data_IF_089574067208
#
_entry.id   IF_089574067208
#
_cell.length_a   1.000
_cell.length_b   1.000
_cell.length_c   1.000
_cell.angle_alpha   90.00
_cell.angle_beta   90.00
_cell.angle_gamma   90.00
#
_symmetry.space_group_name_H-M   'P 1'
#
loop_
_entity.id
_entity.type
_entity.pdbx_description
1 polymer ?
#
# COMPACT_ATOMS: atom_id res chain seq x y z
N UNK A 1 -39.21 -20.22 -18.06
CA UNK A 1 -40.61 -19.52 -17.44
C UNK A 1 -40.45 -20.02 -15.36
N UNK A 2 -39.61 -19.19 -14.53
CA UNK A 2 -39.59 -18.81 -13.20
C UNK A 2 -39.62 -17.36 -12.83
N UNK A 3 -40.64 -17.35 -12.04
CA UNK A 3 -41.29 -15.80 -11.48
C UNK A 3 -40.50 -15.38 -10.84
N UNK A 4 -39.69 -13.90 -11.42
CA UNK A 4 -39.34 -12.84 -10.66
C UNK A 4 -40.24 -12.25 -9.78
N UNK A 5 -40.60 -11.77 -8.31
CA UNK A 5 -41.08 -11.00 -7.68
C UNK A 5 -40.12 -11.02 -6.20
N UNK A 6 -39.25 -10.59 -6.32
CA UNK A 6 -38.20 -10.29 -4.78
C UNK A 6 -38.37 -8.82 -4.44
N UNK A 7 -39.16 -8.64 -3.50
CA UNK A 7 -39.68 -7.45 -3.04
C UNK A 7 -38.63 -6.22 -2.17
N UNK A 8 -37.46 -7.11 -1.95
CA UNK A 8 -36.59 -5.92 -0.99
C UNK A 8 -35.40 -5.46 -2.35
N UNK A 9 -35.62 -5.47 -3.69
CA UNK A 9 -34.50 -5.07 -4.34
C UNK A 9 -34.83 -3.21 -4.59
N UNK A 10 -35.79 -2.73 -4.22
CA UNK A 10 -36.40 -1.41 -3.95
C UNK A 10 -35.76 -0.90 -2.53
N UNK A 11 -35.46 -1.51 -1.56
CA UNK A 11 -34.72 -1.38 -0.46
C UNK A 11 -33.48 -1.74 -0.83
N UNK A 12 -33.29 -2.30 -1.32
CA UNK A 12 -31.14 -2.19 -1.70
C UNK A 12 -30.97 -1.08 -2.58
N UNK A 13 -32.19 -0.65 -3.10
CA UNK A 13 -31.25 0.91 -4.02
C UNK A 13 -31.58 2.05 -2.77
N UNK A 14 -32.28 1.86 -2.27
CA UNK A 14 -32.97 2.80 -1.42
C UNK A 14 -30.96 3.08 0.01
N UNK A 15 -31.03 2.16 0.43
CA UNK A 15 -30.09 1.81 1.16
C UNK A 15 -28.61 1.79 0.49
N UNK A 16 -28.24 1.72 -0.51
CA UNK A 16 -27.25 2.00 -1.53
C UNK A 16 -26.83 3.60 -1.38
N UNK A 17 -28.02 4.69 -1.47
CA UNK A 17 -28.29 5.99 -1.20
C UNK A 17 -28.36 6.57 0.33
N UNK A 18 -28.71 5.50 1.13
CA UNK A 18 -28.03 5.92 2.58
C UNK A 18 -26.98 5.58 2.90
N UNK A 19 -26.30 4.31 2.81
CA UNK A 19 -24.73 4.03 3.09
C UNK A 19 -24.02 4.27 2.34
N UNK A 20 -24.17 5.09 1.42
CA UNK A 20 -23.12 6.03 0.87
C UNK A 20 -21.59 6.53 1.25
N UNK A 21 -21.63 6.62 2.76
CA UNK A 21 -20.80 6.89 3.22
C UNK A 21 -19.52 6.68 3.78
N UNK A 22 -19.59 5.09 4.09
CA UNK A 22 -18.39 3.93 4.73
C UNK A 22 -18.49 3.31 3.04
N UNK A 23 -17.55 3.69 2.29
CA UNK A 23 -17.40 2.40 1.49
C UNK A 23 -16.20 2.14 2.25
N UNK A 24 -16.93 0.44 2.51
CA UNK A 24 -15.30 -0.29 3.45
C UNK A 24 -14.59 -0.24 2.33
N UNK A 25 -13.21 -0.20 2.21
CA UNK A 25 -12.38 -0.10 1.03
C UNK A 25 -12.12 -1.79 1.04
N UNK A 26 -12.50 -1.52 -0.41
CA UNK A 26 -12.02 -3.03 -0.99
C UNK A 26 -10.62 -3.96 -0.53
N UNK A 27 -10.76 -4.43 0.05
CA UNK A 27 -9.15 -5.56 0.50
C UNK A 27 -8.24 -5.01 -0.79
N UNK A 28 -7.35 -4.74 -0.29
CA UNK A 28 -6.54 -4.91 -1.26
C UNK A 28 -5.06 -5.53 -0.13
N UNK A 29 -5.22 -6.61 -0.85
CA UNK A 29 -4.30 -7.74 0.14
C UNK A 29 -2.89 -7.37 -0.17
N UNK A 30 -2.33 -7.62 1.20
CA UNK A 30 -0.70 -6.86 0.82
C UNK A 30 0.01 -7.61 2.04
N UNK A 31 1.25 -8.04 1.32
CA UNK A 31 2.59 -8.40 2.20
C UNK A 31 3.51 -7.42 2.30
N UNK A 32 4.62 -7.20 3.09
CA UNK A 32 5.29 -6.20 3.42
C UNK A 32 6.36 -7.15 4.11
N UNK A 33 7.45 -6.69 3.95
CA UNK A 33 8.92 -7.56 5.01
C UNK A 33 9.77 -6.52 4.11
N UNK A 34 10.97 -6.63 5.13
CA UNK A 34 12.30 -5.93 5.17
C UNK A 34 13.40 -7.42 4.60
N UNK A 35 14.32 -6.56 3.56
CA UNK A 35 15.19 -7.35 2.97
C UNK A 35 16.68 -6.85 2.63
N UNK A 36 17.78 -6.45 3.68
CA UNK A 36 18.55 -5.77 3.80
C UNK A 36 18.20 -4.69 4.05
N UNK A 37 18.70 -4.00 3.65
CA UNK A 37 18.76 -2.74 2.92
C UNK A 37 17.60 -1.57 2.33
N UNK A 38 16.23 -2.89 1.91
CA UNK A 38 15.01 -2.44 1.21
C UNK A 38 13.78 -2.89 2.55
N UNK A 39 12.83 -2.13 1.88
CA UNK A 39 11.51 -2.50 2.72
C UNK A 39 10.31 -2.72 1.18
N UNK A 40 10.50 -3.64 1.23
CA UNK A 40 9.54 -4.04 0.10
C UNK A 40 7.71 -4.37 0.37
N UNK A 41 6.77 -3.91 -0.62
CA UNK A 41 5.52 -3.90 -0.21
C UNK A 41 4.71 -4.66 -1.63
N UNK A 42 4.28 -5.66 -1.51
CA UNK A 42 3.51 -6.32 -2.26
C UNK A 42 1.85 -6.00 -2.43
N UNK A 43 1.09 -5.57 -3.06
CA UNK A 43 -0.25 -5.37 -3.29
C UNK A 43 -1.33 -6.40 -4.53
N UNK A 44 -2.00 -7.04 -4.04
CA UNK A 44 -2.74 -8.32 -4.96
C UNK A 44 -3.57 -7.04 -5.93
N UNK A 45 -3.87 -6.45 -6.68
CA UNK A 45 -4.35 -5.72 -7.64
C UNK A 45 -4.86 -6.57 -9.11
N UNK A 46 -5.47 -7.67 -9.22
CA UNK A 46 -5.45 -8.26 -10.20
C UNK A 46 -6.63 -7.50 -11.56
N UNK A 47 -6.57 -7.14 -12.29
CA UNK A 47 -6.96 -6.61 -13.47
C UNK A 47 -7.65 -5.21 -13.35
N UNK A 48 -6.41 -4.12 -12.54
CA UNK A 48 -6.62 -2.79 -12.62
C UNK A 48 -5.25 -2.71 -13.66
N UNK A 49 -5.84 -1.40 -13.91
CA UNK A 49 -4.97 -0.97 -15.82
C UNK A 49 -4.28 -0.29 -14.59
N UNK A 50 -2.72 -0.60 -14.91
CA UNK A 50 -1.51 0.20 -14.48
C UNK A 50 -1.87 1.87 -14.41
N UNK A 51 -2.54 2.29 -15.36
CA UNK A 51 -2.50 4.18 -15.55
C UNK A 51 -3.08 4.60 -14.45
N UNK A 52 -3.78 3.63 -14.22
CA UNK A 52 -5.19 4.14 -13.03
C UNK A 52 -4.67 3.98 -11.34
N UNK A 53 -3.71 3.72 -11.14
CA UNK A 53 -2.62 3.09 -10.15
C UNK A 53 -1.98 4.87 -9.27
N UNK A 54 -2.42 5.35 -8.51
CA UNK A 54 -2.01 6.24 -8.17
C UNK A 54 -1.33 5.96 -6.51
N UNK A 55 -0.11 6.54 -6.67
CA UNK A 55 0.76 6.59 -5.42
C UNK A 55 1.13 7.70 -4.94
N UNK A 56 0.86 8.38 -3.82
CA UNK A 56 1.28 9.32 -3.40
C UNK A 56 2.03 9.30 -1.76
N UNK A 57 3.20 10.24 -1.54
CA UNK A 57 3.52 9.78 -0.16
C UNK A 57 3.72 11.40 0.67
N UNK A 58 3.07 11.30 1.78
CA UNK A 58 2.81 12.65 2.21
C UNK A 58 3.07 12.37 3.74
N UNK A 59 3.94 13.35 4.54
CA UNK A 59 4.15 12.78 6.21
C UNK A 59 4.69 11.44 6.54
N UNK A 60 5.53 10.39 5.56
CA UNK A 60 5.71 9.84 5.72
C UNK A 60 4.65 8.40 5.90
N UNK A 61 3.45 9.04 4.86
CA UNK A 61 2.05 7.89 4.76
C UNK A 61 1.90 7.79 3.22
N UNK A 62 2.10 6.74 2.94
CA UNK A 62 2.27 5.86 1.34
C UNK A 62 0.70 5.55 1.52
N UNK A 63 0.10 6.16 0.43
CA UNK A 63 -1.38 6.57 -0.31
C UNK A 63 -1.32 4.94 -1.64
N UNK A 64 -2.02 3.93 -1.43
CA UNK A 64 -2.18 4.06 -2.39
C UNK A 64 -3.96 3.97 -3.19
N UNK A 65 -3.57 4.41 -4.17
CA UNK A 65 -5.19 4.26 -4.92
C UNK A 65 -5.37 3.70 -5.96
N UNK A 66 -6.07 2.94 -6.32
CA UNK A 66 -6.21 2.19 -8.03
C UNK A 66 -7.62 1.80 -7.97
N UNK A 67 -8.19 2.01 -9.00
CA UNK A 67 -9.31 1.38 -9.87
C UNK A 67 -9.80 0.27 -11.16
N UNK A 68 -10.57 -0.98 -10.63
CA UNK A 68 -10.89 -1.55 -10.69
C UNK A 68 -12.39 -1.29 -11.83
N UNK A 69 -12.40 -1.11 -13.34
CA UNK A 69 -13.41 -1.09 -13.78
C UNK A 69 -14.00 -2.76 -13.98
N UNK A 70 -15.56 -2.56 -14.29
CA UNK A 70 -15.96 -4.06 -14.57
C UNK A 70 -15.78 -3.92 -16.05
N UNK A 71 -15.57 -5.02 -16.45
CA UNK A 71 -15.52 -5.74 -17.85
C UNK A 71 -16.99 -6.04 -18.60
N UNK A 72 -18.39 -5.86 -17.70
CA UNK A 72 -19.20 -5.78 -18.25
C UNK A 72 -19.61 -4.60 -18.76
N UNK A 73 -20.58 -5.13 -20.08
CA UNK A 73 -21.24 -4.11 -21.23
C UNK A 73 -22.29 -3.25 -20.16
N UNK A 74 -22.48 -2.16 -20.75
CA UNK A 74 -23.95 -0.96 -19.64
C UNK A 74 -25.05 -1.58 -19.39
N UNK A 75 -25.34 -2.89 -20.52
CA UNK A 75 -26.60 -3.03 -20.98
C UNK A 75 -26.48 -4.48 -20.57
N UNK A 76 -25.53 -5.33 -20.11
CA UNK A 76 -25.18 -6.49 -19.33
C UNK A 76 -25.91 -6.96 -18.20
N UNK A 77 -26.51 -8.07 -17.94
CA UNK A 77 -27.65 -8.85 -16.69
C UNK A 77 -26.39 -9.29 -16.05
N UNK A 78 -26.46 -8.80 -15.63
CA UNK A 78 -24.71 -9.65 -14.20
C UNK A 78 -25.02 -10.67 -13.80
N UNK A 79 -25.58 -11.91 -14.09
CA UNK A 79 -25.45 -12.98 -13.50
C UNK A 79 -24.68 -13.40 -11.88
N UNK A 80 -23.95 -13.16 -12.08
CA UNK A 80 -22.71 -13.39 -10.45
C UNK A 80 -21.49 -12.19 -10.84
N UNK A 81 -21.57 -11.86 -9.41
CA UNK A 81 -20.96 -10.83 -9.23
C UNK A 81 -19.84 -10.76 -8.01
N UNK A 82 -18.77 -11.50 -7.83
CA UNK A 82 -17.74 -11.62 -7.16
C UNK A 82 -16.62 -11.29 -6.90
N UNK A 83 -16.32 -10.96 -8.12
CA UNK A 83 -14.81 -10.09 -8.60
C UNK A 83 -15.41 -8.14 -7.62
N UNK A 84 -14.52 -8.32 -6.59
CA UNK A 84 -14.54 -6.88 -5.87
C UNK A 84 -14.17 -5.96 -7.37
N UNK A 85 -15.15 -4.57 -7.71
CA UNK A 85 -15.01 -3.42 -8.65
C UNK A 85 -14.69 -2.34 -7.67
N UNK A 86 -14.48 -1.25 -8.37
CA UNK A 86 -14.58 0.12 -7.85
C UNK A 86 -13.06 0.74 -7.62
N UNK A 87 -12.94 1.70 -6.81
CA UNK A 87 -12.01 2.33 -5.98
C UNK A 87 -11.70 1.21 -4.92
N UNK A 88 -10.08 0.94 -4.65
CA UNK A 88 -9.52 0.37 -3.87
C UNK A 88 -8.54 1.50 -2.98
N UNK A 89 -8.30 1.40 -1.63
CA UNK A 89 -7.34 2.62 -1.36
C UNK A 89 -6.92 1.73 -0.03
N UNK A 90 -5.71 2.40 0.57
CA UNK A 90 -4.83 1.95 1.53
C UNK A 90 -3.81 2.44 1.66
N UNK A 91 -3.88 3.04 3.05
CA UNK A 91 -2.27 3.72 3.68
C UNK A 91 -1.46 2.64 4.63
N UNK A 92 -0.05 3.35 4.26
CA UNK A 92 0.89 2.74 4.37
C UNK A 92 1.83 3.39 5.28
N UNK A 93 1.68 3.65 6.80
CA UNK A 93 2.73 5.07 7.44
C UNK A 93 3.76 4.06 7.15
N UNK A 94 4.82 4.76 6.92
CA UNK A 94 6.51 4.46 6.71
C UNK A 94 7.45 5.09 7.82
N UNK A 95 8.31 3.80 8.44
CA UNK A 95 9.31 4.75 8.92
C UNK A 95 10.19 5.61 8.40
N UNK A 96 10.70 6.50 9.71
CA UNK A 96 11.61 7.92 9.38
C UNK A 96 12.88 7.58 8.64
N UNK A 97 13.33 5.93 9.03
CA UNK A 97 14.19 5.52 8.53
C UNK A 97 13.98 4.95 7.19
N UNK A 98 12.83 4.52 6.55
CA UNK A 98 12.74 4.89 4.89
C UNK A 98 13.35 5.77 3.83
N UNK A 99 13.52 5.96 2.54
CA UNK A 99 14.21 6.77 2.08
C UNK A 99 12.95 7.01 0.98
N UNK A 100 12.00 7.33 1.56
CA UNK A 100 10.79 8.21 0.41
C UNK A 100 10.95 8.85 -0.58
N UNK A 101 12.31 9.33 -1.04
CA UNK A 101 12.37 9.97 -2.34
C UNK A 101 12.41 8.68 -3.56
N UNK A 102 13.10 7.85 -2.71
CA UNK A 102 13.65 6.67 -4.24
C UNK A 102 13.09 5.66 -3.92
N UNK A 103 11.40 5.71 -4.18
CA UNK A 103 10.76 4.67 -3.91
C UNK A 103 10.82 3.88 -5.55
N UNK A 104 10.24 2.57 -5.66
CA UNK A 104 10.77 1.94 -6.80
C UNK A 104 9.29 1.36 -7.18
N UNK A 105 8.20 1.84 -8.00
CA UNK A 105 7.32 0.73 -8.33
C UNK A 105 7.22 0.10 -9.41
N UNK A 106 7.09 -1.36 -9.36
CA UNK A 106 6.37 -2.18 -10.71
C UNK A 106 4.91 -2.54 -10.96
N UNK A 107 4.37 -3.18 -11.54
CA UNK A 107 3.49 -4.09 -11.84
C UNK A 107 3.40 -4.89 -12.81
N UNK A 108 3.22 -6.17 -12.55
CA UNK A 108 3.45 -7.34 -13.30
C UNK A 108 2.18 -8.53 -12.58
N UNK A 109 1.90 -8.80 -13.78
CA UNK A 109 0.29 -10.35 -13.52
C UNK A 109 -0.06 -9.69 -12.18
N UNK A 110 -0.69 -8.55 -12.09
CA UNK A 110 -1.76 -8.13 -11.24
C UNK A 110 -1.07 -7.51 -9.88
N UNK A 111 -0.15 -7.83 -9.79
CA UNK A 111 1.11 -7.72 -8.48
C UNK A 111 1.35 -6.49 -8.44
N UNK A 112 1.05 -5.68 -7.58
CA UNK A 112 2.05 -3.84 -7.50
C UNK A 112 2.82 -4.06 -6.63
N UNK A 113 4.41 -4.44 -6.71
CA UNK A 113 5.76 -4.43 -6.18
C UNK A 113 6.03 -3.09 -5.62
N UNK A 114 6.26 -2.72 -4.71
CA UNK A 114 7.14 -1.62 -4.30
C UNK A 114 8.35 -1.76 -2.97
N UNK A 115 9.46 -1.17 -3.38
CA UNK A 115 10.76 -1.16 -3.07
C UNK A 115 11.34 0.15 -2.38
N UNK A 116 11.39 0.26 -1.26
CA UNK A 116 11.65 1.25 -0.45
C UNK A 116 13.09 1.25 0.26
N UNK A 117 14.22 1.97 -0.23
CA UNK A 117 15.25 1.37 0.12
C UNK A 117 15.13 2.11 1.49
N UNK A 118 16.67 1.65 2.45
CA UNK A 118 16.19 2.22 3.70
C UNK A 118 17.28 3.90 4.15
N UNK A 119 17.07 4.61 4.42
CA UNK A 119 18.05 5.80 4.12
C UNK A 119 19.46 5.73 5.06
N UNK A 120 20.09 5.94 3.99
CA UNK A 120 21.83 5.57 4.52
C UNK A 120 22.25 6.57 5.68
N UNK A 121 21.27 7.44 6.33
CA UNK A 121 21.46 8.18 7.99
C UNK A 121 20.83 7.12 8.90
N UNK A 122 20.16 6.01 8.87
CA UNK A 122 19.30 5.30 9.67
C UNK A 122 20.18 4.30 9.45
N UNK A 123 21.37 3.94 8.24
CA UNK A 123 21.83 2.60 8.81
C UNK A 123 22.96 2.69 10.18
N UNK A 124 23.19 1.99 10.91
CA UNK A 124 23.83 1.66 12.07
C UNK A 124 25.63 1.90 11.80
N UNK A 125 25.58 3.50 12.86
CA UNK A 125 27.37 3.71 12.38
C UNK A 125 27.89 3.04 13.75
N UNK A 126 29.10 2.23 13.30
CA UNK A 126 29.83 2.01 14.26
C UNK A 126 30.99 3.27 14.97
N UNK A 127 30.49 3.03 16.89
CA UNK A 127 31.38 4.35 17.24
C UNK A 127 32.82 3.54 17.47
N UNK A 128 33.87 3.66 17.16
CA UNK A 128 35.41 3.30 17.92
C UNK A 128 35.77 4.09 18.68
N UNK A 129 35.90 3.58 19.45
CA UNK A 129 36.51 4.17 21.10
C UNK A 129 37.79 4.52 21.07
N UNK A 130 38.27 5.77 21.01
CA UNK A 130 39.83 5.82 21.12
C UNK A 130 40.18 6.04 22.31
N UNK A 131 41.07 5.00 22.96
CA UNK A 131 41.88 5.36 24.15
C UNK A 131 42.46 6.47 24.09
N UNK A 132 42.21 7.16 25.64
CA UNK A 132 42.85 8.60 25.75
C UNK A 132 44.56 7.48 26.24
N UNK A 133 45.68 8.36 25.82
CA UNK A 133 46.72 8.56 26.06
C UNK A 133 47.08 9.06 27.45
N UNK A 134 46.84 8.32 28.49
CA UNK A 134 47.07 8.82 30.01
C UNK A 134 49.05 8.66 29.86
N UNK A 135 49.73 9.65 29.03
CA UNK A 135 51.04 9.78 29.35
C UNK A 135 51.40 10.14 30.62
N UNK A 136 51.83 9.17 31.57
CA UNK A 136 52.58 9.66 33.11
C UNK A 136 53.48 10.22 32.60
N UNK A 137 54.06 11.31 32.47
CA UNK A 137 55.24 12.55 32.75
C UNK A 137 55.59 11.93 34.02
N UNK A 138 56.51 11.14 34.59
CA UNK A 138 56.97 11.21 35.34
C UNK A 138 57.53 12.75 35.80
N UNK A 139 57.91 13.16 37.07
CA UNK A 139 58.32 14.24 37.46
C UNK A 139 59.16 13.38 37.96
N UNK A 140 60.69 13.65 37.67
CA UNK A 140 61.90 13.41 38.29
C UNK A 140 62.74 14.96 38.93
N UNK A 141 62.62 14.56 39.92
CA UNK A 141 63.73 15.66 41.02
C UNK A 141 65.22 15.46 41.16
#
# INVERSE_FOLDING_TARGET
>A
MLMRTDPFREFDRLAQQVLGANARPSAMPMDAYRSGDEFLVHFDLPGIDPETIELDVERNVLNVRAERRTPAPQDAEMLVAERPTGTFTRQLFLGETLDTERIDASYEAGVLTLRIPVAEQAKPRRIQITGGDTGRKQISG
#
